data_IF_472118226679
#
_entry.id   IF_472118226679
#
_cell.length_a   1.000
_cell.length_b   1.000
_cell.length_c   1.000
_cell.angle_alpha   90.00
_cell.angle_beta   90.00
_cell.angle_gamma   90.00
#
_symmetry.space_group_name_H-M   'P 1'
#
loop_
_entity.id
_entity.type
_entity.pdbx_description
1 polymer ?
#
# COMPACT_ATOMS: atom_id res chain seq x y z
N UNK A 1 -2.22 -9.30 19.74
CA UNK A 1 -3.45 -8.65 19.78
C UNK A 1 -4.64 -9.51 20.78
N UNK A 2 -4.73 -10.64 20.90
CA UNK A 2 -5.50 -11.40 22.05
C UNK A 2 -5.63 -11.04 22.94
N UNK A 3 -4.14 -11.06 23.81
CA UNK A 3 -3.69 -10.66 25.17
C UNK A 3 -4.49 -9.11 25.44
N UNK A 4 -4.63 -8.50 24.21
CA UNK A 4 -5.01 -7.00 24.76
C UNK A 4 -6.43 -6.90 24.73
N UNK A 5 -7.04 -7.72 23.63
CA UNK A 5 -8.54 -7.67 23.61
C UNK A 5 -9.13 -8.40 24.90
N UNK A 6 -8.19 -9.12 25.33
CA UNK A 6 -8.54 -9.97 27.32
C UNK A 6 -8.40 -8.60 28.06
N UNK A 7 -7.10 -8.21 27.92
CA UNK A 7 -6.70 -7.33 29.20
C UNK A 7 -7.69 -5.94 29.26
N UNK A 8 -8.00 -5.88 28.23
CA UNK A 8 -8.94 -4.27 27.77
C UNK A 8 -10.29 -4.23 26.91
N UNK A 9 -11.02 -5.22 27.60
CA UNK A 9 -12.27 -5.98 27.03
C UNK A 9 -12.86 -5.37 25.74
N UNK A 10 -11.73 -5.08 24.62
CA UNK A 10 -11.98 -4.69 23.07
C UNK A 10 -12.79 -5.77 22.44
N UNK A 11 -13.94 -5.31 22.09
CA UNK A 11 -15.00 -6.10 20.92
C UNK A 11 -14.64 -6.13 19.51
N UNK A 12 -14.33 -4.86 19.06
CA UNK A 12 -14.35 -4.46 17.57
C UNK A 12 -12.92 -4.34 16.89
N UNK A 13 -12.35 -5.07 16.77
CA UNK A 13 -10.77 -4.53 16.95
C UNK A 13 -10.58 -4.62 14.79
N UNK A 14 -10.33 -3.01 14.59
CA UNK A 14 -9.87 -3.46 13.49
C UNK A 14 -8.26 -3.70 13.15
N UNK A 15 -7.35 -4.06 12.44
CA UNK A 15 -6.27 -4.20 12.43
C UNK A 15 -5.64 -3.64 11.09
N UNK A 16 -5.47 -2.71 10.96
CA UNK A 16 -4.53 -0.94 10.25
C UNK A 16 -3.47 -2.00 9.47
N UNK A 17 -2.66 -2.26 8.88
CA UNK A 17 -1.59 -2.86 8.36
C UNK A 17 -0.87 -2.40 7.01
N UNK A 18 -0.23 -2.17 6.90
CA UNK A 18 0.91 -1.53 5.48
C UNK A 18 0.65 -2.66 3.89
N UNK A 19 1.18 -2.55 3.28
CA UNK A 19 0.93 -3.24 2.23
C UNK A 19 1.65 -4.49 2.07
N UNK A 20 2.78 -4.60 2.80
CA UNK A 20 3.58 -5.96 3.42
C UNK A 20 2.49 -7.12 3.94
N UNK A 21 1.93 -6.38 4.21
CA UNK A 21 0.77 -7.51 5.24
C UNK A 21 -0.47 -8.06 4.42
N UNK A 22 -0.82 -7.13 3.42
CA UNK A 22 -1.74 -7.79 2.00
C UNK A 22 -1.81 -9.43 1.44
N UNK A 23 -1.43 -10.22 1.84
CA UNK A 23 -1.35 -11.88 1.66
C UNK A 23 -2.96 -12.19 1.61
N UNK A 24 -3.22 -13.04 1.12
CA UNK A 24 -4.83 -13.52 1.43
C UNK A 24 -4.82 -14.64 2.64
N UNK A 25 -3.38 -15.21 2.73
CA UNK A 25 -3.58 -16.08 3.93
C UNK A 25 -3.51 -15.09 5.04
N UNK A 26 -3.04 -14.07 5.43
CA UNK A 26 -2.48 -12.80 6.50
C UNK A 26 -4.14 -12.61 6.46
N UNK A 27 -4.81 -12.48 5.32
CA UNK A 27 -6.26 -11.81 5.71
C UNK A 27 -7.61 -12.66 5.98
N UNK A 28 -7.15 -13.69 5.61
CA UNK A 28 -8.55 -15.12 6.26
C UNK A 28 -7.81 -15.25 7.89
N UNK A 29 -6.31 -15.04 8.04
CA UNK A 29 -6.45 -15.31 9.48
C UNK A 29 -6.77 -14.07 10.73
N UNK A 30 -6.46 -13.49 9.90
CA UNK A 30 -7.36 -11.87 10.69
C UNK A 30 -8.90 -12.56 10.95
N UNK A 31 -9.48 -12.65 9.64
CA UNK A 31 -11.11 -13.05 9.77
C UNK A 31 -11.19 -14.47 10.40
N UNK A 32 -10.17 -15.08 10.50
CA UNK A 32 -10.39 -16.38 11.40
C UNK A 32 -10.79 -16.28 12.55
N UNK A 33 -9.58 -14.79 13.03
CA UNK A 33 -9.84 -14.49 14.60
C UNK A 33 -10.91 -13.24 14.89
N UNK A 34 -11.74 -13.17 14.17
CA UNK A 34 -12.63 -12.11 14.38
C UNK A 34 -12.16 -10.79 14.15
N UNK A 35 -11.47 -10.48 13.58
CA UNK A 35 -10.81 -9.16 13.38
C UNK A 35 -11.51 -8.34 12.04
N UNK A 36 -11.55 -7.05 11.52
CA UNK A 36 -11.97 -6.27 10.50
C UNK A 36 -10.51 -6.04 10.28
N UNK A 37 -9.98 -5.48 8.89
CA UNK A 37 -8.56 -4.91 8.74
C UNK A 37 -8.91 -3.87 7.61
N UNK A 38 -7.87 -2.78 8.01
CA UNK A 38 -7.44 -1.95 6.70
C UNK A 38 -6.13 -2.47 6.16
N UNK A 39 -6.06 -2.54 4.65
CA UNK A 39 -4.63 -3.29 4.55
C UNK A 39 -4.89 -2.13 2.79
N UNK A 40 -3.33 -1.79 2.74
CA UNK A 40 -2.94 -0.62 1.38
C UNK A 40 -2.69 -2.01 0.12
N UNK A 41 -3.67 -1.70 -0.54
CA UNK A 41 -3.52 -2.43 -2.19
C UNK A 41 -2.85 -1.84 -3.21
N UNK A 42 -2.15 -2.55 -4.13
CA UNK A 42 -1.27 -1.64 -5.32
C UNK A 42 -2.15 -1.55 -6.20
N UNK A 43 -2.69 -0.69 -6.88
CA UNK A 43 -3.26 -0.22 -8.19
C UNK A 43 -3.21 -1.18 -9.06
N UNK A 44 -1.60 -1.23 -9.39
CA UNK A 44 -1.04 -1.91 -10.61
C UNK A 44 -1.41 -3.25 -10.86
N UNK A 45 -1.78 -3.90 -9.63
CA UNK A 45 -1.57 -5.34 -9.61
C UNK A 45 -3.37 -5.39 -8.97
N UNK A 46 -3.99 -5.37 -9.40
CA UNK A 46 -5.05 -5.27 -9.68
C UNK A 46 -5.56 -6.06 -10.75
N UNK A 47 -6.84 -7.07 -10.89
CA UNK A 47 -7.58 -7.64 -12.29
C UNK A 47 -7.73 -6.24 -13.66
N UNK A 48 -7.75 -6.63 -14.46
CA UNK A 48 -7.54 -5.31 -15.59
C UNK A 48 -9.45 -4.86 -15.51
N UNK A 49 -10.56 -5.74 -15.00
CA UNK A 49 -12.32 -5.55 -14.96
C UNK A 49 -11.89 -4.02 -13.67
N UNK A 50 -11.40 -4.60 -12.41
CA UNK A 50 -11.18 -4.03 -11.59
C UNK A 50 -10.70 -2.29 -11.53
N UNK A 51 -9.21 -2.52 -12.25
CA UNK A 51 -8.61 -1.58 -12.99
C UNK A 51 -9.43 -0.73 -13.97
N UNK A 52 -10.63 -0.97 -15.03
CA UNK A 52 -11.67 -0.48 -15.63
C UNK A 52 -12.57 0.49 -14.23
N UNK A 53 -13.14 -0.84 -14.25
CA UNK A 53 -14.03 0.10 -12.87
C UNK A 53 -13.09 1.36 -12.03
N UNK A 54 -12.12 1.38 -11.74
CA UNK A 54 -11.13 2.29 -10.72
C UNK A 54 -10.86 3.81 -12.19
N UNK A 55 -10.56 3.89 -13.29
CA UNK A 55 -10.52 4.42 -14.09
C UNK A 55 -11.80 5.30 -14.76
N UNK A 56 -13.00 4.47 -14.85
CA UNK A 56 -14.16 4.88 -14.55
C UNK A 56 -14.43 6.17 -13.98
N UNK A 57 -14.95 6.97 -14.31
CA UNK A 57 -15.33 8.75 -13.73
C UNK A 57 -17.04 8.34 -13.03
N UNK A 58 -17.38 7.51 -13.22
CA UNK A 58 -18.68 7.63 -12.58
C UNK A 58 -18.89 6.66 -11.36
N UNK A 59 -19.58 6.87 -10.21
CA UNK A 59 -20.04 6.36 -9.02
C UNK A 59 -18.54 6.67 -8.46
N UNK A 60 -17.73 7.89 -8.30
CA UNK A 60 -16.98 8.63 -7.36
C UNK A 60 -17.86 9.94 -6.82
N UNK A 61 -17.65 9.79 -5.42
CA UNK A 61 -17.93 11.06 -4.55
C UNK A 61 -17.04 11.76 -4.31
N UNK A 62 -17.04 12.80 -4.50
CA UNK A 62 -16.27 13.95 -4.40
C UNK A 62 -16.55 14.65 -2.54
N UNK A 63 -15.49 14.61 -2.33
CA UNK A 63 -14.87 15.28 -0.82
C UNK A 63 -14.47 16.87 -0.86
N UNK A 64 -13.51 16.68 -1.54
CA UNK A 64 -12.74 17.90 -2.64
C UNK A 64 -12.98 18.33 -3.45
N UNK A 65 -13.52 19.02 -4.09
CA UNK A 65 -13.76 19.75 -5.97
C UNK A 65 -12.94 19.66 -6.55
N UNK A 66 -12.88 18.91 -7.14
CA UNK A 66 -11.55 18.17 -8.27
C UNK A 66 -10.21 18.21 -7.65
N UNK A 67 -10.10 17.79 -6.51
CA UNK A 67 -8.86 17.70 -5.77
C UNK A 67 -8.94 15.91 -4.76
N UNK A 68 -9.89 15.62 -4.24
CA UNK A 68 -10.18 14.09 -3.48
C UNK A 68 -11.52 13.57 -3.78
N UNK A 69 -11.00 12.98 -4.06
CA UNK A 69 -12.97 12.10 -4.45
C UNK A 69 -12.20 10.62 -4.43
N UNK A 70 -13.55 9.21 -4.21
CA UNK A 70 -13.54 7.95 -3.69
C UNK A 70 -13.98 7.67 -4.19
N UNK A 71 -14.51 6.51 -4.61
CA UNK A 71 -15.14 5.32 -5.21
C UNK A 71 -14.65 4.08 -4.06
N UNK A 72 -16.21 3.31 -3.76
CA UNK A 72 -16.49 1.64 -2.74
C UNK A 72 -16.35 1.16 -4.20
N UNK A 73 -15.89 -0.66 -4.17
CA UNK A 73 -15.75 -1.22 -5.06
C UNK A 73 -16.47 -2.36 -4.23
N UNK A 74 -17.77 -3.17 -3.76
CA UNK A 74 -18.05 -4.03 -3.08
C UNK A 74 -17.60 -5.37 -3.57
N UNK A 75 -17.84 -6.38 -2.92
CA UNK A 75 -17.83 -7.54 -3.16
C UNK A 75 -16.38 -7.94 -3.84
N UNK A 76 -15.43 -7.03 -3.71
CA UNK A 76 -14.06 -7.28 -4.29
C UNK A 76 -13.54 -8.41 -3.59
N UNK A 77 -13.01 -9.61 -4.73
CA UNK A 77 -12.87 -10.84 -4.16
C UNK A 77 -11.16 -10.26 -4.59
N UNK A 78 -10.57 -10.95 -3.76
CA UNK A 78 -9.16 -11.00 -3.92
C UNK A 78 -8.33 -12.42 -3.35
N UNK A 79 -8.09 -13.41 -4.29
CA UNK A 79 -7.37 -14.38 -4.72
C UNK A 79 -5.89 -14.37 -4.55
N UNK A 80 -4.90 -15.59 -4.38
CA UNK A 80 -3.91 -16.21 -4.32
C UNK A 80 -3.86 -16.39 -5.77
N UNK A 81 -2.80 -16.49 -5.80
CA UNK A 81 -1.46 -16.68 -7.43
C UNK A 81 -2.27 -18.17 -7.88
N UNK A 82 -2.25 -19.43 -6.95
CA UNK A 82 -3.05 -20.47 -7.28
C UNK A 82 -4.45 -20.44 -6.97
N UNK A 83 -5.00 -19.49 -7.10
CA UNK A 83 -6.87 -19.48 -6.47
C UNK A 83 -6.85 -21.02 -5.53
N UNK A 84 -6.22 -21.21 -4.37
CA UNK A 84 -6.72 -22.01 -3.73
C UNK A 84 -7.22 -21.29 -2.60
N UNK A 85 -7.11 -20.19 -2.37
CA UNK A 85 -7.78 -19.04 -1.41
C UNK A 85 -8.39 -17.64 -1.68
N UNK A 86 -9.26 -17.17 -1.05
CA UNK A 86 -9.93 -16.20 -1.36
C UNK A 86 -10.45 -15.46 -0.01
N UNK A 87 -10.34 -13.70 -0.26
CA UNK A 87 -11.10 -13.31 0.55
C UNK A 87 -12.09 -12.09 0.13
N UNK A 88 -13.31 -11.61 0.37
CA UNK A 88 -14.00 -10.88 0.02
C UNK A 88 -14.14 -9.73 0.73
N UNK A 89 -13.77 -8.43 0.16
CA UNK A 89 -13.63 -7.58 0.85
C UNK A 89 -14.37 -6.06 0.37
N UNK A 90 -14.28 -5.14 1.03
CA UNK A 90 -14.66 -3.73 -0.03
C UNK A 90 -12.84 -2.85 -0.41
N UNK A 91 -12.95 -2.26 -1.69
CA UNK A 91 -11.96 -2.25 -2.16
C UNK A 91 -12.65 -0.55 -1.84
N UNK A 92 -11.35 0.34 -1.11
CA UNK A 92 -11.89 1.05 -1.11
C UNK A 92 -10.68 2.06 -2.14
N UNK A 93 -11.10 2.73 -3.30
CA UNK A 93 -10.28 3.57 -3.85
C UNK A 93 -10.31 5.53 -3.98
N UNK A 94 -9.66 5.92 -3.73
CA UNK A 94 -9.27 7.23 -3.53
C UNK A 94 -8.14 7.92 -5.05
N UNK A 95 -8.68 8.90 -5.48
CA UNK A 95 -8.11 9.91 -6.08
C UNK A 95 -7.71 11.24 -5.41
N UNK A 96 -6.56 12.23 -5.53
CA UNK A 96 -5.92 12.97 -5.24
C UNK A 96 -5.28 13.72 -6.01
N UNK A 97 -5.00 14.57 -6.37
CA UNK A 97 -4.86 15.35 -7.57
C UNK A 97 -3.34 15.80 -7.28
N UNK A 98 -3.06 16.19 -5.81
CA UNK A 98 -1.88 16.19 -4.86
C UNK A 98 -0.80 15.14 -5.41
N UNK A 99 -1.67 13.56 -5.26
CA UNK A 99 -0.92 12.34 -5.55
C UNK A 99 -0.59 12.29 -7.49
N UNK A 100 -1.53 12.60 -8.08
CA UNK A 100 -1.42 12.60 -9.34
C UNK A 100 -0.32 13.48 -10.14
N UNK A 101 -0.33 14.89 -9.10
CA UNK A 101 1.03 15.38 -9.84
C UNK A 101 2.32 14.60 -9.34
N UNK A 102 2.62 14.24 -8.26
CA UNK A 102 3.19 13.63 -7.84
C UNK A 102 4.10 12.25 -8.23
N UNK A 103 3.19 11.57 -8.61
CA UNK A 103 2.97 10.48 -10.28
C UNK A 103 3.60 10.63 -11.05
N UNK A 104 2.63 11.29 -11.56
CA UNK A 104 3.22 12.36 -13.31
C UNK A 104 4.45 13.27 -13.21
N UNK A 105 5.20 13.22 -11.95
CA UNK A 105 6.46 13.68 -11.91
C UNK A 105 7.26 12.67 -12.04
N UNK A 106 7.10 11.66 -11.60
CA UNK A 106 7.85 10.14 -10.94
C UNK A 106 8.13 9.66 -12.53
N UNK A 107 7.08 9.35 -13.19
CA UNK A 107 6.55 8.78 -14.51
C UNK A 107 7.60 9.47 -15.49
N UNK A 108 7.86 11.15 -15.10
CA UNK A 108 8.39 11.53 -16.47
C UNK A 108 9.90 11.42 -16.43
N UNK A 109 10.64 11.78 -15.24
CA UNK A 109 11.80 11.00 -14.47
C UNK A 109 12.06 9.61 -14.88
N UNK A 110 10.93 8.94 -14.78
CA UNK A 110 11.08 7.63 -15.13
C UNK A 110 11.55 7.43 -16.84
N UNK A 111 10.79 7.88 -17.03
CA UNK A 111 10.75 8.06 -18.82
C UNK A 111 11.60 8.97 -19.54
N UNK A 112 12.74 10.04 -18.85
CA UNK A 112 13.43 10.13 -19.10
C UNK A 112 14.84 9.68 -19.10
N UNK A 113 15.08 8.76 -18.27
CA UNK A 113 16.26 7.45 -18.03
C UNK A 113 15.58 6.42 -19.05
N UNK A 114 14.40 6.21 -19.67
CA UNK A 114 14.05 4.77 -19.98
C UNK A 114 14.75 5.54 -21.95
N UNK A 115 13.96 6.50 -22.27
CA UNK A 115 14.40 6.93 -23.45
C UNK A 115 16.21 7.39 -23.55
N UNK A 116 16.79 7.86 -22.57
CA UNK A 116 18.55 7.92 -22.60
C UNK A 116 18.73 6.38 -22.22
N UNK A 117 18.21 5.14 -22.03
CA UNK A 117 18.49 3.88 -22.04
C UNK A 117 18.36 3.31 -23.76
N UNK A 118 17.06 3.86 -23.73
CA UNK A 118 16.91 3.33 -25.89
C UNK A 118 17.99 3.75 -26.71
N UNK A 119 17.83 5.57 -26.48
CA UNK A 119 19.10 5.47 -27.47
C UNK A 119 20.55 5.21 -27.16
N UNK A 120 20.97 4.86 -25.83
CA UNK A 120 22.32 4.14 -25.61
C UNK A 120 22.56 2.59 -25.93
N UNK A 121 21.37 1.95 -26.46
CA UNK A 121 21.39 0.49 -25.75
C UNK A 121 21.77 -0.23 -25.19
N UNK A 122 21.20 0.54 -23.98
CA UNK A 122 21.75 0.26 -22.56
C UNK A 122 21.81 -0.99 -22.33
N UNK A 123 22.36 -1.97 -21.32
CA UNK A 123 22.13 -3.52 -20.54
C UNK A 123 21.13 -3.06 -19.72
N UNK A 124 20.20 -3.58 -19.56
CA UNK A 124 20.08 -3.69 -18.26
C UNK A 124 20.58 -4.31 -17.26
N UNK A 125 20.82 -3.75 -16.15
CA UNK A 125 21.71 -4.97 -15.10
C UNK A 125 20.35 -5.60 -13.90
N UNK A 126 20.46 -6.22 -12.96
CA UNK A 126 19.57 -6.62 -12.32
C UNK A 126 18.92 -6.22 -11.22
N UNK A 127 19.21 -4.74 -10.96
CA UNK A 127 18.73 -3.93 -10.12
C UNK A 127 17.17 -3.28 -10.69
N UNK A 128 16.17 -3.65 -9.57
CA UNK A 128 14.84 -3.33 -10.24
C UNK A 128 14.84 -1.88 -10.11
N UNK A 129 14.66 -1.55 -11.16
CA UNK A 129 14.28 0.46 -11.48
C UNK A 129 13.10 0.34 -11.84
N UNK A 130 11.95 0.79 -11.51
CA UNK A 130 10.88 1.24 -12.11
C UNK A 130 10.58 1.58 -13.42
N UNK A 131 11.62 2.60 -13.91
CA UNK A 131 11.65 2.84 -15.36
C UNK A 131 11.88 1.38 -16.60
N UNK A 132 12.23 0.11 -15.99
CA UNK A 132 12.34 -0.89 -16.34
C UNK A 132 11.38 -1.77 -16.73
N UNK A 133 10.56 -1.25 -16.50
CA UNK A 133 8.96 -1.86 -16.72
C UNK A 133 8.43 -0.79 -18.27
N UNK A 134 8.51 0.52 -18.78
CA UNK A 134 8.12 1.01 -19.50
C UNK A 134 9.40 0.83 -20.87
N UNK A 135 10.62 -0.24 -20.77
CA UNK A 135 10.60 -0.39 -22.10
C UNK A 135 10.45 -1.82 -22.45
N UNK A 136 11.02 -1.95 -23.75
CA UNK A 136 11.24 -3.57 -24.32
C UNK A 136 12.40 -3.78 -24.71
N UNK A 137 12.86 -5.06 -24.11
CA UNK A 137 13.95 -5.54 -23.95
C UNK A 137 14.10 -6.81 -24.95
N UNK A 138 15.45 -7.07 -25.32
CA UNK A 138 15.73 -8.50 -26.11
C UNK A 138 15.52 -9.58 -25.48
N UNK A 139 14.89 -10.61 -25.54
CA UNK A 139 14.63 -11.97 -24.92
C UNK A 139 16.48 -12.59 -24.79
N UNK A 140 16.97 -12.27 -26.32
CA UNK A 140 18.26 -13.19 -26.33
C UNK A 140 19.37 -12.54 -25.45
N UNK A 141 19.13 -11.04 -25.77
CA UNK A 141 20.41 -10.00 -24.80
C UNK A 141 19.18 -9.08 -24.03
N UNK A 142 19.66 -8.63 -23.00
CA UNK A 142 18.91 -7.79 -21.56
C UNK A 142 19.77 -6.25 -22.49
N UNK A 143 19.47 -6.12 -23.62
CA UNK A 143 19.43 -4.80 -24.43
C UNK A 143 17.97 -3.73 -24.82
N UNK A 144 18.16 -2.38 -24.31
CA UNK A 144 16.36 -2.05 -24.23
C UNK A 144 16.84 -1.62 -25.69
N UNK A 145 15.47 -2.09 -26.56
CA UNK A 145 15.34 -1.55 -27.61
C UNK A 145 14.43 -0.18 -28.35
N UNK A 146 12.90 -0.50 -26.99
CA UNK A 146 12.27 0.54 -26.83
C UNK A 146 11.69 1.07 -26.08
N UNK A 147 10.55 2.30 -25.82
CA UNK A 147 9.71 2.50 -24.73
C UNK A 147 8.68 1.17 -25.02
N UNK A 148 7.85 0.58 -24.01
CA UNK A 148 6.75 0.00 -23.86
C UNK A 148 5.71 0.93 -23.72
N UNK A 149 5.09 1.80 -24.86
CA UNK A 149 3.91 2.79 -24.80
C UNK A 149 2.82 2.22 -23.99
N UNK A 150 2.36 1.34 -24.35
CA UNK A 150 0.88 0.05 -23.15
C UNK A 150 1.39 0.37 -21.85
N UNK A 151 2.41 -0.06 -21.62
CA UNK A 151 3.19 0.11 -19.93
C UNK A 151 2.87 1.58 -19.72
N UNK A 152 3.51 2.92 -20.60
CA UNK A 152 3.57 3.73 -19.80
C UNK A 152 2.36 4.97 -20.08
N UNK A 153 1.17 3.76 -20.60
CA UNK A 153 -0.28 4.88 -20.78
C UNK A 153 -1.25 3.78 -19.43
N UNK A 154 -0.81 2.60 -19.34
CA UNK A 154 -1.27 2.26 -18.24
C UNK A 154 -0.68 2.52 -16.81
N UNK A 155 0.38 2.73 -16.66
CA UNK A 155 1.12 3.60 -15.60
C UNK A 155 0.67 5.16 -15.62
N UNK A 156 0.29 6.31 -16.92
CA UNK A 156 0.12 7.00 -16.92
C UNK A 156 -1.57 7.00 -16.05
N UNK A 157 -2.61 6.18 -17.04
CA UNK A 157 -4.19 6.31 -16.44
C UNK A 157 -4.08 6.14 -14.87
N UNK A 158 -2.87 5.14 -14.25
CA UNK A 158 -3.25 4.82 -12.83
C UNK A 158 -2.60 6.19 -11.96
N UNK A 159 -2.32 6.95 -12.38
CA UNK A 159 -1.66 8.34 -11.87
C UNK A 159 -2.95 9.24 -10.39
N UNK A 160 -2.67 9.50 -9.37
CA UNK A 160 -3.74 9.47 -8.63
C UNK A 160 -4.10 8.68 -7.91
N UNK A 161 -4.42 7.56 -7.82
CA UNK A 161 -5.53 6.55 -7.59
C UNK A 161 -4.41 5.68 -6.34
N UNK A 162 -5.24 5.72 -5.32
CA UNK A 162 -4.84 4.99 -4.22
C UNK A 162 -6.02 3.64 -3.83
N UNK A 163 -5.31 2.69 -3.27
CA UNK A 163 -6.87 1.93 -2.66
C UNK A 163 -6.40 1.03 -2.20
N UNK A 164 -6.96 0.72 -1.13
CA UNK A 164 -7.62 0.17 0.58
C UNK A 164 -8.33 -1.11 0.42
N UNK A 165 -7.99 -1.80 1.11
CA UNK A 165 -9.02 -3.21 1.35
C UNK A 165 -9.20 -2.81 2.87
N UNK A 166 -10.41 -3.37 2.78
CA UNK A 166 -11.17 -2.95 4.13
C UNK A 166 -12.57 -4.07 4.45
N UNK A 167 -12.20 -4.68 5.58
CA UNK A 167 -13.31 -5.42 6.01
C UNK A 167 -13.58 -5.17 7.79
N UNK A 168 -14.57 -5.05 8.12
CA UNK A 168 -15.22 -4.58 9.00
C UNK A 168 -15.14 -5.66 9.67
N UNK A 169 -15.03 -5.82 11.28
CA UNK A 169 -15.53 -6.87 12.67
C UNK A 169 -16.38 -7.73 12.54
N UNK A 170 -16.49 -9.16 12.79
CA UNK A 170 -17.94 -9.51 12.45
C UNK A 170 -19.10 -8.90 13.03
N UNK A 171 -18.67 -8.53 14.36
CA UNK A 171 -19.55 -7.96 15.41
C UNK A 171 -19.90 -6.41 14.80
N UNK A 172 -18.96 -6.19 13.99
CA UNK A 172 -19.95 -4.44 13.55
C UNK A 172 -20.11 -4.36 12.74
N UNK A 173 -21.43 -3.78 12.77
CA UNK A 173 -22.85 -3.51 12.14
C UNK A 173 -22.82 -2.87 11.44
N UNK A 174 -21.87 -1.50 11.43
CA UNK A 174 -22.11 -0.42 10.94
C UNK A 174 -20.52 0.02 10.12
N UNK A 175 -19.69 -0.58 10.65
CA UNK A 175 -18.58 -0.04 9.52
C UNK A 175 -18.10 1.23 9.47
N UNK A 176 -16.83 1.22 9.17
CA UNK A 176 -16.15 2.69 8.51
C UNK A 176 -16.40 3.38 7.35
N UNK A 177 -16.81 4.27 7.77
CA UNK A 177 -16.56 5.33 6.40
C UNK A 177 -15.41 4.93 5.76
N UNK A 178 -16.06 5.54 4.26
CA UNK A 178 -14.18 5.69 3.52
C UNK A 178 -13.69 6.66 4.02
N UNK A 179 -13.99 7.64 4.19
CA UNK A 179 -13.21 8.68 4.74
C UNK A 179 -12.61 8.28 6.40
N UNK A 180 -13.26 7.89 6.79
CA UNK A 180 -12.29 6.74 8.51
C UNK A 180 -11.36 5.54 7.80
N UNK A 181 -11.84 4.50 6.68
CA UNK A 181 -11.10 4.04 6.34
C UNK A 181 -9.29 4.80 6.02
N UNK A 182 -9.80 5.59 5.18
CA UNK A 182 -8.37 6.10 4.82
C UNK A 182 -7.62 7.23 5.78
N UNK A 183 -8.31 7.92 6.82
CA UNK A 183 -7.89 8.20 7.80
C UNK A 183 -7.07 7.25 8.46
N UNK A 184 -7.48 6.33 9.04
CA UNK A 184 -7.09 5.22 9.82
C UNK A 184 -5.37 4.43 8.96
N UNK A 185 -5.48 4.46 7.78
CA UNK A 185 -4.43 4.20 6.98
C UNK A 185 -3.39 5.13 7.22
N UNK A 186 -3.49 6.44 6.77
CA UNK A 186 -2.63 7.48 6.92
C UNK A 186 -2.23 7.81 8.46
N UNK A 187 -2.95 7.14 9.16
CA UNK A 187 -2.07 7.53 10.67
C UNK A 187 -1.20 6.34 10.92
N UNK A 188 -1.17 5.46 10.41
CA UNK A 188 0.45 4.61 9.94
C UNK A 188 1.75 4.85 9.76
N UNK A 189 1.51 6.59 8.90
CA UNK A 189 2.43 7.20 9.05
C UNK A 189 3.30 8.07 10.24
N UNK A 190 2.28 8.30 10.83
CA UNK A 190 2.49 8.78 12.59
C UNK A 190 3.31 7.47 13.10
N UNK A 191 2.66 6.94 12.82
CA UNK A 191 3.94 5.61 13.83
C UNK A 191 5.35 5.01 12.63
N UNK A 192 5.15 5.33 11.86
CA UNK A 192 6.18 4.97 11.15
C UNK A 192 7.49 6.22 11.69
N UNK A 193 6.97 7.82 11.76
CA UNK A 193 8.14 8.38 12.23
C UNK A 193 8.08 8.46 13.39
N UNK A 194 7.14 7.56 14.39
CA UNK A 194 7.23 7.25 15.17
C UNK A 194 8.70 6.54 15.34
N UNK A 195 8.95 5.09 15.03
CA UNK A 195 9.58 4.30 14.77
C UNK A 195 11.17 5.35 13.74
N UNK A 196 10.73 5.42 13.08
CA UNK A 196 11.84 6.55 12.22
C UNK A 196 12.84 7.08 13.19
N UNK A 197 12.22 8.25 14.11
CA UNK A 197 12.99 8.76 15.23
C UNK A 197 13.42 7.70 16.28
N UNK A 198 12.88 7.14 16.93
CA UNK A 198 13.31 5.94 17.74
C UNK A 198 14.63 4.99 16.86
N UNK A 199 14.89 4.51 15.97
CA UNK A 199 15.57 4.39 15.48
C UNK A 199 16.70 4.89 14.91
N UNK A 200 16.89 6.53 14.64
CA UNK A 200 17.93 7.41 14.25
C UNK A 200 18.42 7.99 15.53
N UNK A 201 16.98 8.98 15.75
CA UNK A 201 17.85 10.03 17.00
C UNK A 201 17.47 9.53 18.28
N UNK A 202 16.95 8.66 19.03
CA UNK A 202 16.98 7.59 20.10
C UNK A 202 18.21 6.52 20.13
N UNK A 203 18.45 6.15 19.06
CA UNK A 203 19.69 5.04 18.91
C UNK A 203 18.93 3.94 19.39
N UNK A 204 18.04 3.89 18.99
CA UNK A 204 17.23 2.02 19.48
C UNK A 204 17.85 1.08 18.52
N UNK A 205 18.34 1.52 17.60
CA UNK A 205 19.63 1.16 16.48
C UNK A 205 20.84 2.06 16.10
N UNK A 206 21.66 1.02 15.63
CA UNK A 206 22.53 -0.24 16.80
C UNK A 206 22.27 -0.56 17.89
N UNK A 207 21.59 -1.46 19.03
CA UNK A 207 21.83 -1.76 20.10
C UNK A 207 22.97 -1.70 20.79
N UNK A 208 23.30 -1.05 21.51
CA UNK A 208 24.42 -1.51 22.67
C UNK A 208 24.49 -2.33 23.67
N UNK A 209 23.06 -2.83 24.05
CA UNK A 209 22.84 -3.40 25.36
C UNK A 209 22.67 -5.10 24.76
N UNK A 210 22.76 -5.89 25.67
CA UNK A 210 22.94 -7.47 25.47
C UNK A 210 21.72 -8.01 26.53
N UNK A 211 21.74 -7.30 28.13
CA UNK A 211 20.89 -8.49 28.51
C UNK A 211 19.20 -8.01 28.82
N UNK A 212 18.80 -9.52 28.55
CA UNK A 212 16.96 -8.92 28.52
C UNK A 212 16.66 -7.50 29.26
N UNK A 213 17.27 -7.63 30.58
CA UNK A 213 16.36 -6.28 31.37
C UNK A 213 17.12 -4.90 30.55
N UNK A 214 18.18 -4.69 30.38
CA UNK A 214 18.67 -3.45 29.86
C UNK A 214 18.29 -3.25 28.47
N UNK A 215 17.68 -4.37 27.49
CA UNK A 215 17.12 -4.17 26.41
C UNK A 215 15.33 -3.60 26.56
N UNK A 216 14.89 -4.09 27.67
CA UNK A 216 13.75 -3.65 27.69
C UNK A 216 13.91 -2.59 28.49
N UNK A 217 14.48 -1.64 29.40
CA UNK A 217 15.04 -0.24 29.52
C UNK A 217 15.09 0.69 28.91
N UNK A 218 15.94 0.07 27.89
CA UNK A 218 16.41 1.11 26.47
C UNK A 218 15.25 1.60 25.66
N UNK A 219 14.48 0.19 25.42
CA UNK A 219 13.03 0.53 24.99
C UNK A 219 12.48 1.12 25.42
N UNK A 220 12.18 1.00 26.68
CA UNK A 220 11.14 1.86 27.68
C UNK A 220 11.55 3.27 27.34
N UNK A 221 13.01 3.55 27.82
CA UNK A 221 13.21 4.97 27.46
C UNK A 221 13.05 5.81 26.37
N UNK A 222 13.41 5.26 25.52
CA UNK A 222 12.62 5.31 23.74
C UNK A 222 11.33 5.71 23.42
N UNK A 223 10.70 5.15 24.12
CA UNK A 223 9.14 5.10 24.39
C UNK A 223 8.87 6.38 24.88
N UNK A 224 9.07 6.47 26.33
CA UNK A 224 8.66 7.72 26.96
C UNK A 224 9.31 9.07 26.32
N UNK A 225 10.60 9.16 25.76
CA UNK A 225 10.83 10.57 24.69
C UNK A 225 10.54 10.76 23.78
N UNK A 226 9.28 9.61 23.22
CA UNK A 226 8.14 9.98 22.13
C UNK A 226 7.22 10.60 22.43
N UNK A 227 7.08 10.43 24.18
CA UNK A 227 5.64 11.07 24.92
C UNK A 227 5.58 12.77 25.25
#
# INVERSE_FOLDING_TARGET
>A
ISKMQEKYNVKNTVVVADRGLNSVSNLNMLQDNNYGFIVAQKVSNLPADITAQIIDENGYTEVVKDRYKYKIIDNFKKENADKSESVTCKLVVTFSQDRYNRDIAALNADLKIANAAVLNQSRIKTQSRQWKSLVVTDKKAPTVKSINQAAVEKRKSLCGYAATVYKAAPNDKVGLTPLQITGSYHSLVQIEDCFRVMKTNLSLRPMFVYTESHIRAHVLCCVMALI
#
